data_IF_478603577682
#
_entry.id   IF_478603577682
#
_cell.length_a   1.000
_cell.length_b   1.000
_cell.length_c   1.000
_cell.angle_alpha   90.00
_cell.angle_beta   90.00
_cell.angle_gamma   90.00
#
_symmetry.space_group_name_H-M   'P 1'
#
loop_
_entity.id
_entity.type
_entity.pdbx_description
1 polymer ?
#
# COMPACT_ATOMS: atom_id res chain seq x y z
N UNK A 1 3.11 11.28 17.12
CA UNK A 1 4.20 10.08 17.68
C UNK A 1 5.21 10.57 17.77
N UNK A 2 6.54 9.74 18.09
CA UNK A 2 7.67 10.36 18.08
C UNK A 2 8.45 10.63 16.85
N UNK A 3 8.62 11.61 16.23
CA UNK A 3 8.77 12.42 15.01
C UNK A 3 10.08 11.33 14.82
N UNK A 4 10.03 11.10 13.31
CA UNK A 4 11.61 10.44 12.59
C UNK A 4 11.77 10.93 11.32
N UNK A 5 12.91 10.78 10.49
CA UNK A 5 12.97 11.08 9.38
C UNK A 5 13.31 9.43 8.69
N UNK A 6 13.38 9.85 7.26
CA UNK A 6 13.38 8.63 6.44
C UNK A 6 14.06 7.36 7.28
N UNK A 7 15.52 7.28 8.64
CA UNK A 7 16.54 6.66 8.50
C UNK A 7 16.03 6.30 10.21
N UNK A 8 14.53 6.61 10.65
CA UNK A 8 13.67 6.43 11.76
C UNK A 8 14.53 7.15 12.44
N UNK A 9 16.00 8.08 12.46
CA UNK A 9 16.52 8.88 13.58
C UNK A 9 15.59 9.66 14.47
N UNK A 10 15.35 9.79 15.60
CA UNK A 10 14.74 11.17 16.14
C UNK A 10 15.36 12.42 15.79
N UNK A 11 14.86 13.43 16.51
CA UNK A 11 15.76 15.21 16.26
C UNK A 11 16.95 14.90 17.87
N UNK A 12 16.71 13.97 18.65
CA UNK A 12 18.25 13.95 19.10
C UNK A 12 18.72 12.48 18.52
N UNK A 13 20.68 13.03 17.70
CA UNK A 13 21.50 11.86 17.49
C UNK A 13 21.83 10.26 18.29
N UNK A 14 21.36 9.52 17.63
CA UNK A 14 21.67 8.12 17.88
C UNK A 14 20.53 7.70 18.69
N UNK A 15 18.89 8.44 18.85
CA UNK A 15 18.57 7.85 19.31
C UNK A 15 17.32 7.38 18.22
N UNK A 16 16.51 6.48 18.25
CA UNK A 16 15.74 6.20 17.24
C UNK A 16 14.40 5.78 17.72
N UNK A 17 13.50 5.78 16.73
CA UNK A 17 11.94 5.39 17.35
C UNK A 17 11.59 4.07 16.31
N UNK A 18 10.89 3.24 16.76
CA UNK A 18 9.97 2.17 15.77
C UNK A 18 8.65 1.79 16.46
N UNK A 19 7.97 1.18 15.44
CA UNK A 19 6.16 0.65 15.88
C UNK A 19 5.20 2.27 15.99
N UNK A 20 4.50 1.56 16.69
CA UNK A 20 3.42 2.23 17.15
C UNK A 20 3.89 3.64 17.68
N UNK A 21 5.09 3.92 18.21
CA UNK A 21 4.86 4.79 18.69
C UNK A 21 5.51 6.03 17.84
N UNK A 22 6.17 5.20 16.59
CA UNK A 22 6.67 6.31 15.95
C UNK A 22 6.05 6.96 14.68
N UNK A 23 5.97 8.15 14.52
CA UNK A 23 5.61 9.10 13.19
C UNK A 23 6.75 8.86 12.17
N UNK A 24 6.58 7.78 11.46
CA UNK A 24 7.78 8.07 9.83
C UNK A 24 7.36 9.05 9.01
N UNK A 25 8.47 9.07 8.41
CA UNK A 25 8.10 9.84 7.17
C UNK A 25 8.38 9.15 6.13
N UNK A 26 7.05 9.13 5.40
CA UNK A 26 6.74 8.08 4.13
C UNK A 26 6.84 8.55 2.80
N UNK A 27 7.92 8.46 1.99
CA UNK A 27 7.95 8.86 0.87
C UNK A 27 7.11 9.12 0.13
N UNK A 28 6.45 7.70 0.01
CA UNK A 28 5.39 7.61 -1.07
C UNK A 28 3.92 9.03 -1.34
N UNK A 29 3.69 9.00 0.19
CA UNK A 29 2.73 10.33 0.23
C UNK A 29 3.23 11.28 0.50
N UNK A 30 4.43 11.39 0.96
CA UNK A 30 5.70 12.81 1.60
C UNK A 30 4.58 13.14 2.45
N UNK A 31 4.42 12.47 3.78
CA UNK A 31 4.14 12.91 4.87
C UNK A 31 4.60 11.86 6.05
N UNK A 32 4.10 12.81 6.96
CA UNK A 32 4.55 12.00 8.38
C UNK A 32 3.41 11.15 8.95
N UNK A 33 3.73 9.81 9.21
CA UNK A 33 2.57 8.89 9.09
C UNK A 33 2.25 7.86 10.20
N UNK A 34 1.66 7.82 11.40
CA UNK A 34 1.79 7.02 12.47
C UNK A 34 0.46 5.45 11.89
N UNK A 35 1.81 4.39 12.08
CA UNK A 35 0.66 3.08 11.39
C UNK A 35 1.02 2.12 12.41
N UNK A 36 0.14 1.85 13.02
CA UNK A 36 0.12 0.46 14.17
C UNK A 36 -0.26 -0.65 13.76
N UNK A 37 0.31 -1.02 12.61
CA UNK A 37 0.29 -2.53 11.87
C UNK A 37 1.62 -2.70 12.52
N UNK A 38 1.33 -4.61 12.12
CA UNK A 38 2.50 -5.15 12.73
C UNK A 38 3.77 -5.09 11.22
N UNK A 39 3.68 -5.71 10.12
CA UNK A 39 4.03 -5.12 9.18
C UNK A 39 5.07 -3.97 9.12
N UNK A 40 4.53 -2.56 9.46
CA UNK A 40 5.26 -1.47 9.55
C UNK A 40 6.35 -1.68 10.82
N UNK A 41 6.24 -1.79 12.10
CA UNK A 41 6.61 -2.29 12.83
C UNK A 41 7.82 -2.67 12.63
N UNK A 42 7.72 -4.27 12.13
CA UNK A 42 8.97 -4.97 11.21
C UNK A 42 10.32 -4.09 10.70
N UNK A 43 9.16 -3.95 9.95
CA UNK A 43 9.96 -2.91 8.50
C UNK A 43 10.57 -1.90 9.66
N UNK A 44 10.10 -0.91 10.08
CA UNK A 44 10.66 -0.08 10.74
C UNK A 44 11.33 -0.26 11.95
N UNK A 45 11.64 -1.62 12.96
CA UNK A 45 12.62 -1.60 13.68
C UNK A 45 13.98 -2.35 12.99
N UNK A 46 13.57 -2.91 11.95
CA UNK A 46 14.85 -3.24 10.81
C UNK A 46 15.33 -2.40 10.35
N UNK A 47 14.82 -1.09 10.04
CA UNK A 47 15.59 0.04 9.26
C UNK A 47 16.38 0.66 10.51
N UNK A 48 15.46 0.60 11.64
CA UNK A 48 16.21 1.36 12.59
C UNK A 48 17.63 0.73 13.26
N UNK A 49 17.56 -0.75 13.57
CA UNK A 49 18.28 -1.32 13.84
C UNK A 49 19.69 -1.34 12.76
N UNK A 50 19.39 -1.29 11.80
CA UNK A 50 20.21 -0.96 10.60
C UNK A 50 21.23 0.35 11.02
N UNK A 51 20.72 1.03 10.78
CA UNK A 51 20.98 2.65 11.09
C UNK A 51 21.90 2.67 12.53
N UNK A 52 21.60 2.30 13.70
CA UNK A 52 21.67 2.15 14.89
C UNK A 52 23.30 1.05 14.65
N UNK A 53 23.94 0.03 13.75
CA UNK A 53 25.02 -0.29 13.76
C UNK A 53 25.41 0.21 12.47
N UNK A 54 25.13 1.75 12.17
CA UNK A 54 26.37 2.51 11.19
C UNK A 54 25.78 1.75 9.64
N UNK A 55 24.70 1.29 9.57
CA UNK A 55 24.01 0.74 7.90
C UNK A 55 23.43 1.64 7.36
N UNK A 56 23.55 2.97 6.42
CA UNK A 56 22.43 4.19 6.39
C UNK A 56 21.69 3.28 5.44
N UNK A 57 20.27 3.18 6.23
CA UNK A 57 18.98 2.46 5.26
C UNK A 57 18.10 3.47 5.57
N UNK A 58 17.18 3.82 4.20
CA UNK A 58 16.45 4.15 3.95
C UNK A 58 14.53 3.18 4.50
N UNK A 59 14.12 3.72 5.11
CA UNK A 59 12.59 3.45 5.05
C UNK A 59 12.08 4.04 3.59
N UNK A 60 11.52 2.66 2.75
CA UNK A 60 11.21 3.06 1.43
C UNK A 60 9.70 3.37 1.29
N UNK A 61 8.63 3.58 2.32
CA UNK A 61 7.36 3.79 2.67
C UNK A 61 6.81 3.44 3.11
N UNK A 62 5.50 4.23 4.34
CA UNK A 62 4.51 2.89 5.35
C UNK A 62 3.54 2.35 4.53
N UNK A 63 3.39 1.05 4.82
CA UNK A 63 2.54 0.42 3.82
C UNK A 63 1.17 0.69 4.65
N UNK A 64 0.07 1.50 3.90
CA UNK A 64 -1.00 1.28 4.44
C UNK A 64 -2.21 0.30 4.03
N UNK A 65 -2.10 -1.04 4.90
CA UNK A 65 -2.68 -1.88 5.31
C UNK A 65 -3.69 -2.23 6.26
N UNK A 66 -4.91 -2.47 5.72
CA UNK A 66 -6.06 -3.44 6.84
C UNK A 66 -6.46 -4.47 6.35
N UNK A 67 -6.19 -5.24 7.52
CA UNK A 67 -7.51 -6.98 7.16
C UNK A 67 -7.81 -6.65 8.82
N UNK A 68 -9.34 -7.29 8.56
CA UNK A 68 -10.16 -7.26 9.42
C UNK A 68 -10.90 -8.34 8.90
N UNK A 69 -11.47 -9.57 9.98
CA UNK A 69 -12.46 -10.35 10.28
C UNK A 69 -13.32 -9.65 10.90
N UNK A 70 -14.76 -9.70 10.33
CA UNK A 70 -15.49 -9.01 10.83
C UNK A 70 -16.75 -9.66 10.66
N UNK A 71 -17.97 -10.56 12.01
CA UNK A 71 -18.66 -11.52 11.69
C UNK A 71 -18.45 -12.43 10.80
N UNK A 72 -17.19 -12.98 10.33
CA UNK A 72 -16.94 -14.07 9.32
C UNK A 72 -17.27 -13.34 7.91
N UNK A 73 -16.68 -11.93 7.70
CA UNK A 73 -16.49 -11.06 6.83
C UNK A 73 -15.07 -10.73 6.60
N UNK A 74 -13.94 -11.21 5.86
CA UNK A 74 -13.09 -10.83 5.66
C UNK A 74 -12.96 -9.18 5.15
N UNK A 75 -12.74 -7.95 5.88
CA UNK A 75 -12.49 -6.91 4.99
C UNK A 75 -10.83 -6.22 4.55
N UNK A 76 -10.54 -5.74 3.78
CA UNK A 76 -9.09 -5.27 3.65
C UNK A 76 -9.47 -4.12 2.71
N UNK A 77 -8.03 -3.11 3.00
CA UNK A 77 -7.94 -1.65 2.40
C UNK A 77 -6.87 -1.64 2.63
N UNK A 78 -6.44 -0.80 0.91
CA UNK A 78 -5.07 -0.49 0.99
C UNK A 78 -5.15 0.58 0.86
N UNK A 79 -4.19 1.88 0.47
CA UNK A 79 -3.81 2.80 -0.12
C UNK A 79 -4.69 4.02 0.47
N UNK A 80 -4.75 4.73 -0.43
CA UNK A 80 -6.06 5.87 -0.40
C UNK A 80 -7.34 5.68 -0.58
N UNK A 81 -7.88 4.19 -0.08
CA UNK A 81 -9.06 3.65 0.00
C UNK A 81 -10.34 4.57 0.40
N UNK A 82 -10.47 5.99 0.64
CA UNK A 82 -11.15 7.10 0.33
C UNK A 82 -11.51 7.54 -0.54
N UNK A 83 -10.13 7.41 -1.84
CA UNK A 83 -10.47 8.25 -2.97
C UNK A 83 -9.30 9.39 -2.70
N UNK A 84 -9.05 10.20 -3.82
CA UNK A 84 -8.49 11.43 -3.55
C UNK A 84 -9.48 12.36 -4.23
N UNK A 85 -9.07 14.23 -4.04
CA UNK A 85 -9.76 14.88 -4.64
C UNK A 85 -9.41 14.94 -6.32
N UNK A 86 -10.74 15.30 -7.26
CA UNK A 86 -10.68 15.02 -8.66
C UNK A 86 -10.13 13.31 -9.17
N UNK A 87 -10.09 12.41 -8.14
CA UNK A 87 -10.38 10.59 -8.61
C UNK A 87 -11.68 10.25 -9.00
N UNK A 88 -11.38 9.56 -9.73
CA UNK A 88 -12.23 8.09 -10.00
C UNK A 88 -12.70 7.03 -9.13
N UNK A 89 -13.64 6.50 -9.40
CA UNK A 89 -14.44 5.30 -8.44
C UNK A 89 -15.06 4.57 -9.35
N UNK A 90 -14.59 3.13 -8.99
CA UNK A 90 -16.00 2.28 -9.16
C UNK A 90 -15.89 1.26 -7.87
N UNK A 91 -17.78 0.98 -7.70
CA UNK A 91 -18.10 -0.23 -6.76
C UNK A 91 -18.66 -1.24 -7.65
N UNK A 92 -18.87 -2.57 -6.57
CA UNK A 92 -19.60 -3.24 -6.85
C UNK A 92 -19.80 -4.08 -5.43
N UNK A 93 -21.43 -4.22 -5.56
CA UNK A 93 -21.95 -4.25 -4.20
C UNK A 93 -22.96 -5.83 -4.48
N UNK A 94 -22.67 -7.38 -3.80
CA UNK A 94 -23.37 -8.34 -3.97
C UNK A 94 -23.79 -8.38 -2.26
N UNK A 95 -25.07 -7.28 -2.34
CA UNK A 95 -25.83 -7.61 -0.83
C UNK A 95 -26.21 -9.13 -0.92
N UNK A 96 -26.47 -9.87 -1.36
CA UNK A 96 -27.14 -11.57 -1.46
C UNK A 96 -26.15 -11.93 -0.74
N UNK A 97 -24.64 -12.30 -1.61
CA UNK A 97 -23.52 -12.07 -1.05
C UNK A 97 -22.68 -11.82 0.02
N UNK A 98 -23.27 -10.66 0.86
CA UNK A 98 -22.37 -9.99 1.78
C UNK A 98 -21.11 -9.36 0.98
N UNK A 99 -21.18 -9.10 -0.16
CA UNK A 99 -19.69 -8.62 -0.57
C UNK A 99 -19.87 -7.65 -1.24
N UNK A 100 -18.73 -6.68 -1.22
CA UNK A 100 -18.39 -5.18 -1.66
C UNK A 100 -16.90 -5.12 -2.16
N UNK A 101 -16.83 -4.34 -3.30
CA UNK A 101 -15.63 -4.14 -3.89
C UNK A 101 -15.25 -2.47 -4.16
N UNK A 102 -14.85 -1.37 -3.62
CA UNK A 102 -14.06 -0.18 -4.33
C UNK A 102 -12.86 0.24 -4.59
N UNK A 103 -13.00 0.59 -6.14
CA UNK A 103 -11.84 0.44 -7.05
C UNK A 103 -11.54 2.27 -6.67
N UNK A 104 -10.66 3.09 -6.29
CA UNK A 104 -10.02 4.41 -6.58
C UNK A 104 -9.08 4.56 -7.14
N UNK A 105 -9.41 5.49 -8.15
CA UNK A 105 -7.93 5.97 -9.07
C UNK A 105 -7.62 7.06 -8.94
N UNK A 106 -6.12 7.73 -9.59
CA UNK A 106 -6.37 9.03 -10.05
C UNK A 106 -5.53 8.91 -11.13
N UNK A 107 -5.84 9.31 -12.12
CA UNK A 107 -5.33 9.80 -13.42
C UNK A 107 -5.76 7.94 -13.99
N UNK A 108 -4.48 7.26 -14.61
CA UNK A 108 -4.58 5.77 -14.66
C UNK A 108 -3.72 4.67 -13.95
N UNK A 109 -3.52 5.33 -12.52
CA UNK A 109 -3.13 4.53 -11.65
C UNK A 109 -4.30 4.11 -10.26
N UNK A 110 -3.99 3.21 -10.01
CA UNK A 110 -5.17 2.27 -8.58
C UNK A 110 -4.25 3.06 -7.54
N UNK A 111 -5.02 3.84 -6.50
CA UNK A 111 -4.58 4.63 -5.32
C UNK A 111 -4.92 4.36 -4.48
N UNK A 112 -6.17 3.56 -4.51
CA UNK A 112 -6.44 2.66 -3.03
C UNK A 112 -7.72 1.99 -3.46
N UNK A 113 -7.76 0.85 -2.60
CA UNK A 113 -9.06 0.04 -2.53
C UNK A 113 -9.65 -0.70 -1.32
N UNK A 114 -11.06 -1.01 -1.27
CA UNK A 114 -11.69 -1.31 -0.13
C UNK A 114 -12.48 -3.13 -0.58
N UNK A 115 -12.32 -3.66 0.22
CA UNK A 115 -12.83 -4.85 -0.17
C UNK A 115 -13.26 -5.28 1.41
N UNK A 116 -14.71 -6.33 0.86
CA UNK A 116 -15.31 -6.74 1.90
C UNK A 116 -16.07 -7.99 1.93
N UNK A 117 -15.87 -9.16 2.52
CA UNK A 117 -16.32 -10.84 2.02
C UNK A 117 -15.86 -10.77 1.04
N UNK A 118 -14.77 -10.23 -0.11
CA UNK A 118 -14.09 -10.53 -1.21
C UNK A 118 -12.40 -10.45 -0.89
N UNK A 119 -12.45 -11.92 -1.20
CA UNK A 119 -11.00 -11.95 -0.69
C UNK A 119 -9.73 -12.92 -1.79
N UNK A 120 -10.54 -12.69 -2.85
CA UNK A 120 -10.17 -13.17 -3.65
C UNK A 120 -8.80 -12.44 -4.35
N UNK A 121 -7.89 -12.63 -4.63
CA UNK A 121 -6.37 -11.29 -5.41
C UNK A 121 -6.28 -10.81 -4.42
N UNK A 122 -6.19 -10.60 -3.62
CA UNK A 122 -5.95 -9.43 -2.31
C UNK A 122 -4.65 -8.79 -2.19
N UNK A 123 -4.15 -9.89 -2.58
CA UNK A 123 -2.07 -9.76 -3.19
C UNK A 123 -2.20 -8.89 -4.15
N UNK A 124 -3.07 -8.88 -5.18
CA UNK A 124 -3.02 -8.30 -6.87
C UNK A 124 -3.44 -6.73 -6.71
N UNK A 125 -4.54 -6.89 -5.49
CA UNK A 125 -4.86 -5.23 -5.02
C UNK A 125 -3.87 -4.57 -4.42
N UNK A 126 -3.28 -5.25 -3.59
CA UNK A 126 -2.12 -4.54 -2.69
C UNK A 126 -0.83 -4.23 -3.70
N UNK A 127 -0.42 -4.93 -4.49
CA UNK A 127 0.03 -4.73 -5.80
C UNK A 127 0.32 -3.90 -6.70
N UNK A 128 -0.85 -3.83 -7.35
CA UNK A 128 -1.49 -2.61 -7.99
C UNK A 128 -1.56 -1.13 -7.41
N UNK A 129 -1.65 -1.28 -6.09
CA UNK A 129 -1.80 -0.11 -4.80
C UNK A 129 -0.44 0.36 -5.19
N UNK A 130 0.07 -0.33 -4.13
CA UNK A 130 2.03 -0.52 -3.89
C UNK A 130 2.81 0.01 -5.07
N UNK A 131 2.44 -0.41 -5.97
CA UNK A 131 3.39 -0.55 -7.23
C UNK A 131 2.94 0.57 -8.78
N UNK A 132 1.97 0.98 -7.67
CA UNK A 132 1.47 2.35 -8.99
C UNK A 132 1.14 2.43 -9.96
N UNK A 133 1.12 0.96 -10.48
CA UNK A 133 0.98 0.48 -11.88
C UNK A 133 0.41 1.24 -12.87
N UNK A 134 0.77 2.05 -13.82
CA UNK A 134 0.00 2.52 -14.98
C UNK A 134 -1.11 1.29 -15.80
N UNK A 135 -2.00 1.66 -15.59
CA UNK A 135 -3.29 0.62 -16.01
C UNK A 135 -3.92 1.04 -17.33
N UNK A 136 -3.73 2.00 -18.01
CA UNK A 136 -3.93 2.52 -19.28
C UNK A 136 -5.67 2.14 -19.53
N UNK A 137 -5.51 1.08 -20.68
CA UNK A 137 -6.89 1.10 -21.12
C UNK A 137 -7.43 0.27 -20.10
N UNK A 138 -7.19 -0.51 -19.18
CA UNK A 138 -7.08 -1.48 -18.07
C UNK A 138 -8.06 -0.37 -17.19
N UNK A 139 -7.96 0.31 -16.85
CA UNK A 139 -9.40 1.54 -16.01
C UNK A 139 -10.40 1.28 -16.07
N UNK A 140 -10.63 1.70 -17.82
CA UNK A 140 -11.96 1.83 -18.53
C UNK A 140 -12.76 0.43 -18.39
N UNK A 141 -11.94 -0.81 -18.17
CA UNK A 141 -12.20 -2.00 -18.27
C UNK A 141 -12.42 -2.67 -16.99
N UNK A 142 -11.35 -2.01 -15.97
CA UNK A 142 -12.03 -2.22 -14.49
C UNK A 142 -13.49 -1.64 -13.63
N UNK A 143 -13.48 0.05 -14.40
CA UNK A 143 -14.29 0.79 -14.05
C UNK A 143 -16.00 -0.06 -14.61
N UNK A 144 -15.63 -1.27 -15.44
CA UNK A 144 -17.21 -1.34 -16.18
C UNK A 144 -17.40 -3.09 -15.42
N UNK A 145 -15.76 -3.78 -14.92
CA UNK A 145 -16.25 -5.06 -14.32
C UNK A 145 -14.97 -5.02 -13.31
N UNK A 146 -14.74 -4.37 -11.76
CA UNK A 146 -13.81 -4.26 -11.05
C UNK A 146 -13.12 -6.10 -10.64
N UNK A 147 -14.06 -6.65 -10.75
CA UNK A 147 -13.30 -8.41 -10.78
C UNK A 147 -12.28 -8.88 -11.47
N UNK A 148 -11.93 -7.81 -12.68
CA UNK A 148 -10.63 -8.14 -13.86
C UNK A 148 -9.37 -8.04 -13.17
N UNK A 149 -9.10 -7.41 -11.94
CA UNK A 149 -7.90 -7.19 -11.22
C UNK A 149 -7.10 -8.01 -11.63
N UNK A 150 -6.91 -9.39 -10.78
CA UNK A 150 -5.65 -9.89 -12.40
C UNK A 150 -5.04 -9.93 -13.34
N UNK A 151 -6.39 -10.03 -13.87
CA UNK A 151 -6.03 -9.64 -15.39
C UNK A 151 -5.37 -8.34 -15.83
N UNK A 152 -5.97 -7.46 -15.35
CA UNK A 152 -5.23 -5.74 -15.05
C UNK A 152 -4.16 -5.83 -15.32
N UNK A 153 -3.59 -6.97 -13.73
CA UNK A 153 -2.21 -6.97 -13.12
C UNK A 153 -1.34 -7.52 -14.20
N UNK A 154 -1.63 -8.72 -14.48
CA UNK A 154 -1.03 -9.39 -15.49
C UNK A 154 -0.69 -8.94 -17.02
N UNK A 155 -1.25 -7.76 -17.28
CA UNK A 155 -1.15 -7.05 -18.25
C UNK A 155 -0.49 -5.87 -18.34
N UNK A 156 -0.69 -5.24 -17.28
CA UNK A 156 -0.16 -3.85 -16.98
C UNK A 156 0.59 -3.78 -16.53
N UNK A 157 1.56 -5.02 -15.08
CA UNK A 157 2.41 -4.86 -14.47
C UNK A 157 3.49 -6.34 -15.61
N UNK A 158 3.09 -6.95 -16.15
CA UNK A 158 4.07 -7.85 -17.08
C UNK A 158 5.07 -6.92 -18.22
N UNK A 159 4.08 -6.08 -18.60
CA UNK A 159 4.54 -5.16 -19.55
C UNK A 159 5.60 -4.15 -19.01
N UNK A 160 5.46 -3.91 -17.77
CA UNK A 160 6.23 -3.05 -17.29
C UNK A 160 7.21 -3.76 -16.11
N UNK A 161 6.96 -5.26 -16.11
CA UNK A 161 7.93 -5.64 -15.51
C UNK A 161 9.68 -6.34 -16.14
N UNK A 162 10.22 -4.86 -15.82
CA UNK A 162 11.45 -5.39 -14.95
C UNK A 162 10.57 -5.52 -13.54
N UNK A 163 10.18 -6.49 -13.26
CA UNK A 163 9.89 -6.64 -11.97
C UNK A 163 11.22 -7.53 -11.01
N UNK A 164 11.78 -6.40 -10.06
CA UNK A 164 12.93 -7.18 -9.10
C UNK A 164 11.81 -6.86 -8.08
N UNK A 165 11.69 -8.04 -7.22
CA UNK A 165 10.98 -7.85 -5.91
C UNK A 165 12.29 -8.39 -4.99
N UNK A 166 11.67 -7.37 -3.74
CA UNK A 166 12.54 -7.47 -2.74
C UNK A 166 14.31 -7.43 -3.16
N UNK A 167 14.66 -7.69 -4.28
CA UNK A 167 15.99 -7.68 -4.53
C UNK A 167 16.58 -6.47 -5.79
N UNK A 168 15.93 -5.01 -5.83
CA UNK A 168 16.57 -4.36 -6.84
C UNK A 168 17.47 -3.38 -6.77
N UNK A 169 18.79 -3.85 -6.96
CA UNK A 169 20.26 -3.49 -7.06
C UNK A 169 20.03 -2.23 -8.09
N UNK A 170 19.36 -1.99 -8.88
CA UNK A 170 19.64 -1.40 -10.38
C UNK A 170 19.22 0.11 -10.09
N UNK A 171 19.13 0.64 -9.44
CA UNK A 171 19.61 2.46 -8.56
C UNK A 171 20.97 2.83 -7.70
N UNK A 172 21.41 3.16 -8.71
CA UNK A 172 23.14 3.69 -8.34
C UNK A 172 22.87 4.77 -7.75
#
# INVERSE_FOLDING_TARGET
GVLTDEHLQTNVPGIYAAGDCAEAFDKVSNKTIISAIQPNAAEQARVAALNMVGRTTALKGVTQINVLDTLGLISTSFGNWEGVPGGEHVELTDASAGRHLSLQFKDDVLVGCNSVGWTDHVGVMRGLVEGQIHLGAWKDTLKKDPTRLMDAYLASAQAQSGWNGAQDERRR
#
